data_IF_205926372524
#
_entry.id   IF_205926372524
#
_cell.length_a   1.000
_cell.length_b   1.000
_cell.length_c   1.000
_cell.angle_alpha   90.00
_cell.angle_beta   90.00
_cell.angle_gamma   90.00
#
_symmetry.space_group_name_H-M   'P 1'
#
loop_
_entity.id
_entity.type
_entity.pdbx_description
1 polymer ?
#
# COMPACT_ATOMS: atom_id res chain seq x y z
N UNK A 1 -18.62 -13.38 4.56
CA UNK A 1 -17.37 -14.46 4.69
C UNK A 1 -17.46 -15.10 6.23
N UNK A 2 -18.18 -14.85 7.03
CA UNK A 2 -18.29 -15.66 8.58
C UNK A 2 -19.65 -16.91 8.32
N UNK A 3 -20.35 -16.47 7.94
CA UNK A 3 -21.73 -17.05 7.31
C UNK A 3 -21.11 -18.21 6.31
N UNK A 4 -20.54 -18.10 5.70
CA UNK A 4 -19.56 -18.56 4.20
C UNK A 4 -18.34 -20.02 5.12
N UNK A 5 -17.79 -19.92 6.50
CA UNK A 5 -16.75 -20.24 6.85
C UNK A 5 -15.77 -19.48 6.76
N UNK A 6 -15.11 -18.29 5.50
CA UNK A 6 -13.80 -18.00 5.60
C UNK A 6 -13.13 -17.34 6.71
N UNK A 7 -12.14 -17.36 6.60
CA UNK A 7 -10.95 -17.29 7.51
C UNK A 7 -9.82 -16.36 7.62
N UNK A 8 -10.03 -15.57 5.96
CA UNK A 8 -8.86 -14.29 5.95
C UNK A 8 -9.43 -13.34 5.26
N UNK A 9 -9.54 -12.28 5.32
CA UNK A 9 -9.67 -10.84 4.86
C UNK A 9 -8.16 -10.53 3.85
N UNK A 10 -8.01 -11.09 2.74
CA UNK A 10 -7.28 -10.26 1.74
C UNK A 10 -7.44 -9.25 1.56
N UNK A 11 -6.95 -7.87 2.18
CA UNK A 11 -7.26 -6.43 2.30
C UNK A 11 -6.12 -5.88 0.65
N UNK A 12 -6.55 -5.45 -0.39
CA UNK A 12 -5.67 -5.00 -1.44
C UNK A 12 -5.89 -3.35 -1.44
N UNK A 13 -5.06 -2.70 -0.37
CA UNK A 13 -5.73 -1.46 -0.01
C UNK A 13 -5.31 -0.88 -0.81
N UNK A 14 -4.60 -0.60 -1.44
CA UNK A 14 -3.86 0.39 -2.42
C UNK A 14 -3.31 -0.19 -3.81
N UNK A 15 -3.54 0.74 -5.00
CA UNK A 15 -3.35 0.32 -6.69
C UNK A 15 -2.98 1.23 -7.44
N UNK A 16 -2.52 1.67 -7.94
CA UNK A 16 -2.04 2.29 -9.09
C UNK A 16 -3.10 4.23 -8.89
N UNK A 17 -4.78 3.60 -8.84
CA UNK A 17 -5.62 4.74 -9.22
C UNK A 17 -5.60 5.17 -7.95
N UNK A 18 -5.50 4.75 -6.46
CA UNK A 18 -5.82 4.85 -5.38
C UNK A 18 -5.11 4.59 -4.25
N UNK A 19 -4.44 5.48 -3.43
CA UNK A 19 -3.97 5.07 -1.60
C UNK A 19 -4.69 5.88 -1.07
N UNK A 20 -6.08 5.19 -0.05
CA UNK A 20 -7.11 5.59 0.50
C UNK A 20 -6.12 5.65 2.08
N UNK A 21 -5.24 4.46 2.23
CA UNK A 21 -4.93 4.67 3.48
C UNK A 21 -3.87 5.44 4.28
N UNK A 22 -4.56 5.92 5.46
CA UNK A 22 -3.38 6.83 5.62
C UNK A 22 -2.02 5.83 6.57
N UNK A 23 -1.01 6.22 6.42
CA UNK A 23 0.40 6.18 7.06
C UNK A 23 1.12 7.15 7.93
N UNK A 24 1.21 6.65 9.00
CA UNK A 24 1.38 8.09 9.38
C UNK A 24 2.84 8.42 9.91
N UNK A 25 4.27 7.32 9.33
CA UNK A 25 4.54 7.70 9.33
C UNK A 25 6.03 8.18 7.87
N UNK A 26 4.17 8.63 6.70
CA UNK A 26 4.35 8.74 5.16
C UNK A 26 2.81 9.40 5.08
N UNK A 27 2.61 10.39 5.73
CA UNK A 27 1.22 10.77 5.47
C UNK A 27 0.70 11.66 4.76
N UNK A 28 1.46 12.12 3.75
CA UNK A 28 1.55 12.48 2.16
C UNK A 28 1.03 11.36 1.01
N UNK A 29 1.35 10.42 2.08
CA UNK A 29 0.51 8.97 0.72
C UNK A 29 -0.74 9.18 0.26
N UNK A 30 -1.09 9.23 1.63
CA UNK A 30 -2.55 10.06 1.19
C UNK A 30 -3.18 10.85 1.02
N UNK A 31 -2.56 11.61 -0.12
CA UNK A 31 -2.94 12.57 -1.07
C UNK A 31 -3.34 11.92 -2.26
N UNK A 32 -2.82 10.69 -3.03
CA UNK A 32 -3.56 9.80 -3.84
C UNK A 32 -4.50 9.21 -3.29
N UNK A 33 -5.23 9.28 -2.78
CA UNK A 33 -6.93 9.21 -2.28
C UNK A 33 -7.92 9.79 -3.49
N UNK A 34 -8.61 9.56 -3.73
CA UNK A 34 -9.59 9.60 -4.78
C UNK A 34 -10.16 11.15 -4.07
N UNK A 35 -10.06 11.39 -2.65
CA UNK A 35 -11.16 12.34 -1.95
C UNK A 35 -10.63 11.96 -0.59
N UNK A 36 -11.12 13.30 0.07
CA UNK A 36 -10.72 13.60 1.71
C UNK A 36 -12.05 12.23 2.06
N UNK A 37 -12.78 12.20 1.75
CA UNK A 37 -14.13 11.45 2.23
C UNK A 37 -13.72 10.08 2.19
N UNK A 38 -12.69 9.35 1.02
CA UNK A 38 -12.61 8.01 0.49
C UNK A 38 -10.93 7.86 1.03
N UNK A 39 -11.03 8.41 2.16
CA UNK A 39 -9.66 7.82 3.36
C UNK A 39 -10.13 6.95 4.18
N UNK A 40 -9.12 6.13 4.40
CA UNK A 40 -9.51 5.15 5.89
C UNK A 40 -8.37 5.69 6.79
N UNK A 41 -8.68 6.18 7.72
CA UNK A 41 -7.85 6.53 8.90
C UNK A 41 -7.17 4.88 9.76
N UNK A 42 -6.37 5.65 10.29
CA UNK A 42 -5.47 4.68 11.13
C UNK A 42 -6.69 3.83 12.44
N UNK A 43 -7.32 4.79 12.74
CA UNK A 43 -8.83 3.99 13.82
C UNK A 43 -9.43 3.54 13.13
N UNK A 44 -9.71 3.72 11.34
CA UNK A 44 -10.65 3.11 10.99
C UNK A 44 -10.58 1.42 10.35
N UNK A 45 -8.89 1.43 10.05
CA UNK A 45 -8.10 0.13 9.96
C UNK A 45 -7.83 -0.56 10.99
N UNK A 46 -7.97 0.11 12.48
CA UNK A 46 -7.72 -0.93 13.55
C UNK A 46 -8.89 -1.09 14.18
N UNK A 47 -9.92 -0.61 13.65
CA UNK A 47 -11.83 -0.89 13.93
C UNK A 47 -11.86 -2.45 12.97
N UNK A 48 -11.42 -2.36 11.78
CA UNK A 48 -12.10 -3.17 10.89
C UNK A 48 -10.86 -4.70 11.47
N UNK A 49 -9.53 -4.33 11.41
CA UNK A 49 -8.95 -5.50 12.30
C UNK A 49 -9.42 -5.97 13.38
N UNK A 50 -10.41 -4.86 14.11
CA UNK A 50 -10.82 -5.76 15.78
C UNK A 50 -12.24 -6.37 15.27
N UNK A 51 -12.63 -6.02 14.37
CA UNK A 51 -13.97 -6.59 14.26
C UNK A 51 -13.84 -7.66 13.68
N UNK A 52 -12.79 -8.22 12.33
CA UNK A 52 -11.95 -9.43 12.28
C UNK A 52 -12.04 -10.27 13.14
N UNK A 53 -11.05 -9.87 14.20
CA UNK A 53 -10.55 -10.58 14.66
C UNK A 53 -11.49 -11.50 16.03
N UNK A 54 -12.68 -10.45 16.46
CA UNK A 54 -13.71 -11.00 16.94
C UNK A 54 -15.16 -12.10 16.40
N UNK A 55 -14.36 -12.43 15.00
CA UNK A 55 -14.90 -13.10 13.94
C UNK A 55 -14.45 -14.62 13.76
N UNK A 56 -13.17 -14.55 14.03
CA UNK A 56 -12.11 -15.25 13.83
C UNK A 56 -11.74 -15.37 12.63
N UNK A 57 -11.67 -14.20 11.82
CA UNK A 57 -11.33 -13.55 10.40
C UNK A 57 -9.51 -12.82 10.70
N UNK A 58 -8.55 -13.58 10.02
CA UNK A 58 -7.39 -12.58 9.86
C UNK A 58 -7.30 -11.70 8.65
N UNK A 59 -6.63 -10.47 8.89
CA UNK A 59 -6.94 -9.71 7.92
C UNK A 59 -5.23 -9.52 7.54
N UNK A 60 -5.40 -10.36 6.04
CA UNK A 60 -3.76 -10.08 5.41
C UNK A 60 -3.91 -8.67 4.83
N UNK A 61 -3.32 -7.65 5.24
CA UNK A 61 -2.76 -6.56 4.40
C UNK A 61 -1.88 -6.60 3.27
N UNK A 62 -1.91 -5.81 2.26
CA UNK A 62 -1.29 -5.76 0.66
C UNK A 62 -1.27 -3.97 0.48
N UNK A 63 0.02 -4.21 0.48
CA UNK A 63 1.00 -3.15 -0.26
C UNK A 63 1.50 -3.66 -1.66
N UNK A 64 1.11 -3.45 -2.67
CA UNK A 64 1.55 -4.36 -4.26
C UNK A 64 3.07 -2.93 -4.38
N UNK A 65 4.11 -4.03 -4.46
CA UNK A 65 5.40 -3.35 -5.15
C UNK A 65 6.01 -4.24 -5.41
N UNK A 66 6.77 -3.62 -6.98
CA UNK A 66 7.14 -2.53 -7.07
C UNK A 66 5.71 -1.81 -8.25
N UNK A 67 4.49 -2.64 -9.07
CA UNK A 67 3.79 -2.75 -9.11
C UNK A 67 2.74 -2.24 -8.88
N UNK A 68 1.95 -1.16 -9.60
CA UNK A 68 1.01 -0.92 -8.92
C UNK A 68 0.88 0.18 -8.16
N UNK A 69 1.99 1.12 -8.66
CA UNK A 69 1.89 2.17 -7.74
C UNK A 69 2.01 3.56 -8.12
N UNK A 70 1.00 4.11 -9.08
CA UNK A 70 0.43 4.92 -9.42
C UNK A 70 0.07 6.06 -8.59
N UNK A 71 -0.44 6.02 -7.68
CA UNK A 71 -1.01 6.65 -6.33
C UNK A 71 -0.08 7.21 -5.43
N UNK A 72 1.01 6.43 -5.32
CA UNK A 72 2.14 6.44 -4.39
C UNK A 72 2.54 8.04 -4.39
N UNK A 73 2.98 8.17 -5.53
CA UNK A 73 3.80 9.65 -6.17
C UNK A 73 3.14 10.60 -6.13
N UNK A 74 2.23 10.68 -6.13
CA UNK A 74 0.77 12.17 -5.83
C UNK A 74 1.60 12.45 -4.45
N UNK A 75 1.97 11.91 -3.59
CA UNK A 75 2.10 12.60 -2.17
C UNK A 75 3.83 12.57 -2.31
N UNK A 76 4.38 12.16 -2.92
CA UNK A 76 5.93 11.62 -2.98
C UNK A 76 6.47 11.70 -3.81
N UNK A 77 6.21 12.33 -5.05
CA UNK A 77 6.51 12.02 -6.44
C UNK A 77 7.91 11.28 -7.14
N UNK A 78 8.87 11.51 -5.96
CA UNK A 78 10.60 10.85 -6.05
C UNK A 78 10.42 9.81 -6.20
N UNK A 79 9.40 9.00 -5.63
CA UNK A 79 8.90 8.12 -5.54
C UNK A 79 8.70 6.81 -7.52
N UNK A 80 7.90 7.99 -7.87
CA UNK A 80 8.39 7.57 -9.47
C UNK A 80 9.11 7.62 -10.11
N UNK A 81 9.57 6.79 -11.08
CA UNK A 81 10.78 6.53 -11.94
C UNK A 81 11.02 8.37 -12.75
N UNK A 82 10.05 8.66 -12.97
CA UNK A 82 10.10 10.52 -13.58
C UNK A 82 8.57 10.94 -13.77
N UNK A 83 8.01 12.03 -13.69
CA UNK A 83 7.16 13.04 -14.03
C UNK A 83 6.44 11.90 -15.11
N UNK A 84 7.16 11.79 -15.96
CA UNK A 84 6.14 10.54 -17.47
C UNK A 84 6.11 9.36 -17.25
N UNK A 85 6.63 8.99 -16.17
CA UNK A 85 6.45 7.33 -16.16
C UNK A 85 6.02 7.49 -14.35
N UNK A 86 5.12 7.25 -14.02
CA UNK A 86 4.36 7.00 -12.54
C UNK A 86 4.64 5.61 -11.93
N UNK A 87 4.95 4.85 -12.62
CA UNK A 87 5.21 3.00 -12.25
C UNK A 87 5.88 2.48 -13.32
N UNK A 88 6.74 1.55 -12.34
CA UNK A 88 6.83 1.17 -11.15
C UNK A 88 7.02 1.77 -10.33
N UNK A 89 7.71 1.62 -9.00
CA UNK A 89 8.39 2.19 -8.03
C UNK A 89 9.81 2.42 -8.69
N UNK A 90 10.53 3.29 -8.20
CA UNK A 90 11.61 3.90 -8.50
C UNK A 90 12.57 2.90 -7.33
N UNK A 91 13.31 1.85 -8.00
CA UNK A 91 13.94 1.06 -7.30
C UNK A 91 15.50 1.16 -7.17
N UNK A 92 15.84 2.47 -7.94
CA UNK A 92 17.39 2.30 -8.14
C UNK A 92 17.29 3.85 -6.72
N UNK A 93 15.91 4.28 -6.34
CA UNK A 93 16.05 5.53 -5.13
C UNK A 93 16.05 5.00 -3.65
N UNK A 94 17.07 5.28 -2.51
CA UNK A 94 16.96 4.42 -1.60
C UNK A 94 15.58 5.14 -0.43
N UNK A 95 14.94 6.37 -1.42
CA UNK A 95 14.12 6.98 -0.53
C UNK A 95 12.69 5.81 -0.39
N UNK A 96 12.90 4.98 -1.48
CA UNK A 96 11.64 3.98 -2.19
C UNK A 96 11.78 3.00 -0.87
N UNK A 97 13.02 2.44 -0.57
CA UNK A 97 12.77 1.81 0.41
C UNK A 97 12.97 1.75 1.97
N UNK A 98 12.63 3.09 2.41
CA UNK A 98 12.50 4.04 3.20
C UNK A 98 11.31 4.46 3.58
N UNK A 99 10.31 4.21 2.29
CA UNK A 99 9.17 4.32 2.78
C UNK A 99 8.41 3.02 2.87
N UNK A 100 8.51 2.08 1.90
CA UNK A 100 8.59 0.92 2.13
C UNK A 100 9.12 0.27 3.60
N UNK A 101 9.68 0.39 4.58
CA UNK A 101 10.20 0.34 5.65
C UNK A 101 9.74 0.79 6.40
N UNK A 102 8.96 2.14 6.49
CA UNK A 102 7.86 2.98 7.26
C UNK A 102 6.57 2.25 6.77
N UNK A 103 6.27 1.76 6.01
CA UNK A 103 4.33 1.27 6.32
C UNK A 103 4.78 0.04 6.51
N UNK A 104 5.67 -1.23 6.76
CA UNK A 104 5.75 -2.04 7.14
C UNK A 104 6.13 -1.87 8.59
N UNK A 105 6.92 -1.34 9.34
CA UNK A 105 6.39 -0.73 10.62
C UNK A 105 5.38 -0.45 10.97
N UNK A 106 4.30 0.91 10.10
CA UNK A 106 3.35 0.94 11.00
C UNK A 106 1.89 -0.39 10.77
N UNK A 107 2.32 -0.91 9.90
CA UNK A 107 1.05 -2.38 9.48
C UNK A 107 1.83 -3.53 10.94
N UNK A 108 2.79 -3.41 11.00
CA UNK A 108 2.99 -4.16 12.14
C UNK A 108 2.13 -3.81 13.43
N UNK A 109 1.93 -2.18 13.92
CA UNK A 109 1.66 -2.09 14.70
C UNK A 109 -0.01 -2.27 15.08
N UNK A 110 -0.59 -2.42 13.53
CA UNK A 110 -2.20 -2.39 12.90
C UNK A 110 -2.40 -4.02 12.70
N UNK A 111 -2.09 -4.20 11.89
CA UNK A 111 -2.46 -5.59 11.37
C UNK A 111 -1.27 -6.53 12.22
N UNK A 112 -2.30 -7.90 12.96
CA UNK A 112 -1.53 -8.53 13.71
C UNK A 112 -1.48 -9.93 13.13
N UNK A 113 -2.14 -9.89 11.99
CA UNK A 113 -1.67 -11.21 10.96
C UNK A 113 -0.05 -11.78 10.99
N UNK A 114 0.25 -13.02 11.13
CA UNK A 114 1.52 -13.35 10.81
C UNK A 114 2.12 -12.99 9.06
N UNK A 115 1.17 -12.62 8.49
CA UNK A 115 1.71 -12.71 7.24
C UNK A 115 0.93 -10.86 6.29
N UNK A 116 1.95 -10.87 5.72
CA UNK A 116 1.90 -9.32 4.67
C UNK A 116 2.00 -9.76 3.26
N UNK A 117 1.16 -9.17 2.70
CA UNK A 117 1.50 -9.75 1.45
C UNK A 117 2.35 -8.40 0.39
N UNK A 118 2.72 -8.50 0.02
CA UNK A 118 3.86 -7.76 -1.12
C UNK A 118 3.03 -7.19 -2.44
N UNK A 119 2.33 -8.07 -3.35
CA UNK A 119 2.44 -7.92 -4.23
C UNK A 119 3.52 -8.74 -5.00
N UNK A 120 3.58 -7.84 -6.30
CA UNK A 120 5.01 -8.27 -6.79
C UNK A 120 4.41 -8.65 -8.25
N UNK A 121 3.20 -8.37 -8.73
CA UNK A 121 2.40 -8.87 -10.05
C UNK A 121 2.43 -7.66 -11.01
N UNK A 122 2.77 -7.88 -12.34
CA UNK A 122 1.91 -7.33 -13.33
C UNK A 122 3.46 -6.45 -13.94
N UNK A 123 4.61 -6.44 -12.91
CA UNK A 123 5.66 -5.08 -13.58
C UNK A 123 6.06 -4.94 -14.69
N UNK A 124 5.63 -3.93 -15.69
CA UNK A 124 6.35 -3.45 -16.67
C UNK A 124 7.54 -3.28 -16.63
N UNK A 125 8.76 -4.08 -17.06
CA UNK A 125 10.28 -4.08 -16.90
C UNK A 125 11.06 -2.83 -17.88
N UNK A 126 10.17 -2.93 -19.19
CA UNK A 126 10.15 -1.81 -20.27
C UNK A 126 10.49 -0.36 -19.41
N UNK A 127 10.14 -0.08 -18.52
CA UNK A 127 10.10 1.15 -17.59
C UNK A 127 11.60 0.94 -16.77
N UNK A 128 12.40 0.32 -16.91
CA UNK A 128 13.56 0.09 -15.95
C UNK A 128 14.56 0.41 -16.75
N UNK A 129 14.71 0.51 -18.19
CA UNK A 129 15.63 0.31 -19.22
C UNK A 129 15.85 2.07 -19.39
N UNK A 130 15.01 2.70 -19.44
CA UNK A 130 15.15 4.44 -19.94
C UNK A 130 15.73 5.07 -18.73
N UNK A 131 15.91 4.82 -18.27
CA UNK A 131 16.19 5.80 -16.42
C UNK A 131 17.87 6.43 -16.54
N UNK A 132 18.58 6.24 -18.01
CA UNK A 132 19.31 7.22 -18.18
C UNK A 132 19.88 8.27 -18.91
N UNK A 133 18.60 9.11 -18.60
CA UNK A 133 18.47 10.62 -19.41
C UNK A 133 18.29 11.57 -18.15
#
# INVERSE_FOLDING_TARGET
>A
MVYSKLNVLHWHIVDEQSFPLEIPSYPKLSNGAYSYSEKYTINDAIHIVQYAEKRGVNVLAEIDVPGHAGSWGVGYPSLWPSATCQQPLDVSNDFTFKVIDGILSDFSKVFKFKFVHLGGDEVDTSKFVDVSQ
#
